data_IF_354761107760
#
_entry.id   IF_354761107760
#
_cell.length_a   1.000
_cell.length_b   1.000
_cell.length_c   1.000
_cell.angle_alpha   90.00
_cell.angle_beta   90.00
_cell.angle_gamma   90.00
#
_symmetry.space_group_name_H-M   'P 1'
#
loop_
_entity.id
_entity.type
_entity.pdbx_description
1 polymer ?
#
# COMPACT_ATOMS: atom_id res chain seq x y z
N UNK A 1 -23.26 -5.63 -4.71
CA UNK A 1 -22.82 -4.17 -4.60
C UNK A 1 -21.84 -3.83 -5.55
N UNK A 2 -20.88 -4.71 -5.46
CA UNK A 2 -19.79 -4.40 -6.69
C UNK A 2 -19.48 -4.89 -7.81
N UNK A 3 -20.60 -5.87 -7.99
CA UNK A 3 -21.03 -6.11 -9.84
C UNK A 3 -21.70 -4.63 -10.31
N UNK A 4 -21.91 -4.17 -9.75
CA UNK A 4 -23.13 -2.50 -10.34
C UNK A 4 -22.02 -1.37 -10.38
N UNK A 5 -20.80 -1.70 -9.24
CA UNK A 5 -19.62 -0.03 -9.71
C UNK A 5 -18.76 -0.48 -10.51
N UNK A 6 -18.85 -1.84 -11.51
CA UNK A 6 -17.96 -2.50 -12.13
C UNK A 6 -18.82 -2.09 -13.85
N UNK A 7 -20.18 -2.45 -13.34
CA UNK A 7 -20.78 -1.77 -14.76
C UNK A 7 -20.79 -0.48 -14.90
N UNK A 8 -20.94 0.46 -13.54
CA UNK A 8 -21.34 1.99 -14.12
C UNK A 8 -19.91 2.12 -14.45
N UNK A 9 -18.58 1.78 -14.16
CA UNK A 9 -17.37 2.19 -14.59
C UNK A 9 -17.03 2.27 -15.90
N UNK A 10 -17.58 1.04 -16.45
CA UNK A 10 -17.73 0.87 -18.09
C UNK A 10 -18.82 1.61 -18.54
N UNK A 11 -19.40 2.13 -18.53
CA UNK A 11 -20.59 3.03 -19.16
C UNK A 11 -19.90 4.37 -19.14
N UNK A 12 -18.99 4.40 -18.28
CA UNK A 12 -18.84 6.37 -18.36
C UNK A 12 -17.35 6.20 -18.70
N UNK A 13 -17.06 5.34 -19.27
CA UNK A 13 -15.63 5.34 -19.46
C UNK A 13 -15.74 5.44 -21.13
N UNK A 14 -15.53 7.05 -21.34
CA UNK A 14 -15.32 7.06 -23.10
C UNK A 14 -14.68 5.76 -23.63
N UNK A 15 -14.40 6.19 -25.22
CA UNK A 15 -14.37 5.35 -26.08
C UNK A 15 -12.90 4.81 -26.21
N UNK A 16 -11.80 5.83 -25.48
CA UNK A 16 -10.65 6.15 -26.02
C UNK A 16 -9.69 5.12 -24.42
N UNK A 17 -10.66 4.80 -23.64
CA UNK A 17 -10.45 3.83 -22.03
C UNK A 17 -10.99 2.29 -22.38
N UNK A 18 -9.63 1.80 -22.06
CA UNK A 18 -9.60 0.67 -21.40
C UNK A 18 -9.96 0.59 -20.14
N UNK A 19 -11.10 -0.39 -19.06
CA UNK A 19 -11.13 -0.38 -17.90
C UNK A 19 -11.13 -2.34 -18.08
N UNK A 20 -10.24 -2.52 -16.81
CA UNK A 20 -10.37 -3.64 -16.37
C UNK A 20 -10.53 -4.01 -14.73
N UNK A 21 -11.22 -4.70 -14.10
CA UNK A 21 -11.68 -5.71 -12.95
C UNK A 21 -10.05 -6.07 -12.37
N UNK A 22 -9.94 -5.13 -11.04
CA UNK A 22 -8.82 -5.67 -10.42
C UNK A 22 -9.54 -5.83 -9.02
N UNK A 23 -8.58 -7.34 -8.85
CA UNK A 23 -8.57 -8.43 -7.79
C UNK A 23 -7.68 -8.82 -7.02
N UNK A 24 -6.97 -8.92 -6.26
CA UNK A 24 -5.85 -9.14 -5.76
C UNK A 24 -5.55 -9.78 -4.40
N UNK A 25 -6.20 -10.77 -3.96
CA UNK A 25 -5.55 -11.48 -2.76
C UNK A 25 -4.23 -11.19 -2.09
N UNK A 26 -4.66 -11.33 -0.50
CA UNK A 26 -3.08 -10.62 -0.13
C UNK A 26 -3.11 -11.88 1.13
N UNK A 27 -1.42 -11.70 1.31
CA UNK A 27 -1.27 -13.40 2.21
C UNK A 27 0.56 -12.42 2.85
N UNK A 28 0.90 -12.41 3.85
CA UNK A 28 2.04 -12.04 4.58
C UNK A 28 2.04 -12.10 5.93
N UNK A 29 3.49 -12.41 6.35
CA UNK A 29 3.84 -12.02 7.83
C UNK A 29 4.09 -10.69 8.13
N UNK A 30 3.66 -10.08 9.21
CA UNK A 30 4.22 -8.66 9.62
C UNK A 30 5.02 -9.04 11.30
N UNK A 31 5.66 -7.73 11.14
CA UNK A 31 7.03 -7.29 11.85
C UNK A 31 6.73 -6.09 12.69
N UNK A 32 5.85 -5.84 14.16
CA UNK A 32 5.93 -4.49 14.74
C UNK A 32 7.34 -4.21 15.19
N UNK A 33 8.10 -3.53 15.24
CA UNK A 33 8.93 -2.49 16.34
C UNK A 33 8.85 -1.92 17.28
N UNK A 34 8.39 -1.50 18.72
CA UNK A 34 8.04 -0.83 19.22
C UNK A 34 9.82 0.01 19.38
N UNK A 35 9.64 1.20 19.58
CA UNK A 35 11.17 1.55 19.85
C UNK A 35 11.03 1.67 21.30
N UNK A 36 11.94 1.59 21.97
CA UNK A 36 12.75 1.69 23.60
C UNK A 36 12.00 2.36 24.56
N UNK A 37 11.59 4.28 23.99
CA UNK A 37 10.96 4.81 24.72
C UNK A 37 9.65 4.33 24.71
N UNK A 38 8.95 3.60 24.16
CA UNK A 38 7.91 3.35 24.61
C UNK A 38 7.35 1.87 24.80
N UNK A 39 8.80 1.18 25.55
CA UNK A 39 8.30 -0.37 25.65
C UNK A 39 8.48 0.11 27.22
N UNK A 40 7.39 -0.96 27.74
CA UNK A 40 6.78 -0.75 29.05
C UNK A 40 8.47 -1.80 29.99
N UNK A 41 8.68 -2.33 29.08
CA UNK A 41 10.07 -3.43 29.54
C UNK A 41 11.51 -2.76 28.66
N UNK A 42 12.39 -2.62 29.24
CA UNK A 42 13.44 -2.27 28.79
C UNK A 42 14.40 -2.63 27.45
N UNK A 43 13.61 -4.02 27.01
CA UNK A 43 13.90 -4.66 25.87
C UNK A 43 12.74 -4.33 25.01
N UNK A 44 13.36 -4.47 23.06
CA UNK A 44 12.46 -4.14 22.01
C UNK A 44 11.33 -5.16 22.33
N UNK A 45 10.31 -4.85 22.69
CA UNK A 45 8.92 -5.90 21.94
C UNK A 45 8.88 -5.99 20.50
N UNK A 46 9.46 -6.58 20.50
CA UNK A 46 8.55 -7.36 18.40
C UNK A 46 7.51 -8.09 18.40
N UNK A 47 6.69 -7.83 18.24
CA UNK A 47 5.46 -8.49 17.45
C UNK A 47 5.47 -8.88 16.26
N UNK A 48 5.03 -10.19 15.96
CA UNK A 48 4.76 -10.85 14.77
C UNK A 48 3.48 -11.44 14.85
N UNK A 49 3.01 -11.40 13.02
CA UNK A 49 1.43 -12.05 12.98
C UNK A 49 1.75 -12.60 11.65
N UNK A 50 0.25 -12.81 11.07
CA UNK A 50 -0.18 -13.30 9.88
C UNK A 50 -0.84 -12.27 9.08
N UNK A 51 -1.02 -11.74 8.19
CA UNK A 51 -1.60 -10.31 7.25
C UNK A 51 -2.28 -11.46 6.10
N UNK A 52 -3.66 -11.36 6.34
CA UNK A 52 -4.46 -11.79 5.26
C UNK A 52 -5.19 -10.20 4.65
N UNK A 53 -5.59 -10.67 3.53
CA UNK A 53 -6.34 -9.21 3.05
C UNK A 53 -6.92 -9.39 1.10
N UNK A 54 -7.22 -8.68 1.04
CA UNK A 54 -7.81 -8.63 -0.22
C UNK A 54 -7.91 -7.21 -0.93
N UNK A 55 -7.31 -6.75 -2.14
CA UNK A 55 -7.27 -5.53 -2.83
C UNK A 55 -9.32 -5.85 -3.89
N UNK A 56 -10.00 -4.90 -4.22
CA UNK A 56 -10.88 -5.20 -5.18
C UNK A 56 -10.96 -3.76 -5.80
N UNK A 57 -11.11 -3.40 -7.20
CA UNK A 57 -11.42 -2.30 -7.56
C UNK A 57 -11.28 -2.07 -9.15
N UNK A 58 -10.64 -1.33 -10.08
CA UNK A 58 -10.72 -1.41 -11.58
C UNK A 58 -9.48 -0.66 -12.24
N UNK A 59 -8.95 -1.03 -13.06
CA UNK A 59 -7.52 -0.75 -13.96
C UNK A 59 -8.25 0.35 -15.16
N UNK A 60 -7.69 1.25 -15.38
CA UNK A 60 -7.69 2.23 -16.26
C UNK A 60 -6.24 2.44 -16.96
N UNK A 61 -6.49 2.64 -18.41
CA UNK A 61 -5.39 2.72 -19.41
C UNK A 61 -6.01 2.90 -20.65
N UNK A 62 -5.26 4.69 -21.09
CA UNK A 62 -5.43 4.65 -22.39
C UNK A 62 -5.15 3.95 -23.61
N UNK A 63 -6.18 4.06 -24.57
CA UNK A 63 -6.41 3.81 -25.68
C UNK A 63 -5.50 4.76 -27.08
N UNK A 64 -3.98 4.34 -27.18
CA UNK A 64 -3.48 5.24 -27.86
C UNK A 64 -3.85 5.23 -29.52
N UNK A 65 -4.17 5.98 -30.28
CA UNK A 65 -4.56 6.21 -31.48
C UNK A 65 -3.80 7.20 -32.61
N UNK A 66 -3.07 6.79 -33.42
CA UNK A 66 -2.51 7.64 -34.12
C UNK A 66 -1.21 8.36 -33.68
N UNK A 67 -1.29 9.72 -34.15
CA UNK A 67 -0.40 10.10 -33.50
C UNK A 67 0.08 10.24 -31.85
N UNK A 68 -0.40 10.20 -31.33
CA UNK A 68 -0.86 9.53 -29.75
C UNK A 68 -0.10 8.56 -29.40
N UNK A 69 0.61 7.73 -30.43
CA UNK A 69 1.59 6.38 -30.21
C UNK A 69 2.87 7.16 -29.57
N UNK A 70 3.33 8.32 -29.98
CA UNK A 70 4.67 8.71 -29.52
C UNK A 70 4.64 9.22 -27.92
N UNK A 71 3.72 9.13 -27.61
CA UNK A 71 3.36 9.97 -26.11
C UNK A 71 3.44 8.55 -25.42
N UNK A 72 3.69 8.47 -23.92
CA UNK A 72 3.60 7.67 -22.71
C UNK A 72 2.39 7.03 -22.36
N UNK A 73 1.51 6.00 -22.33
CA UNK A 73 0.55 5.32 -22.93
C UNK A 73 -0.06 5.73 -20.77
N UNK A 74 -1.03 6.50 -20.75
CA UNK A 74 -1.38 6.87 -19.23
C UNK A 74 -2.35 5.74 -18.75
N UNK A 75 -2.14 5.26 -17.93
CA UNK A 75 -2.50 4.73 -16.72
C UNK A 75 -2.69 4.55 -15.59
N UNK A 76 -3.64 3.95 -15.04
CA UNK A 76 -4.27 4.43 -13.51
C UNK A 76 -5.05 2.76 -12.79
N UNK A 77 -4.92 3.00 -12.06
CA UNK A 77 -6.09 2.46 -10.63
C UNK A 77 -6.95 2.99 -9.34
N UNK A 78 -7.74 2.54 -9.58
CA UNK A 78 -8.89 2.88 -8.02
C UNK A 78 -8.92 1.80 -7.48
N UNK A 79 -9.10 1.69 -6.08
CA UNK A 79 -8.76 0.30 -5.57
C UNK A 79 -9.10 0.53 -4.08
N UNK A 80 -9.94 -0.33 -3.21
CA UNK A 80 -10.37 -0.76 -2.06
C UNK A 80 -8.99 -1.68 -1.28
N UNK A 81 -9.06 -1.45 -0.60
CA UNK A 81 -7.74 -2.72 0.01
C UNK A 81 -8.24 -3.15 1.63
N UNK A 82 -8.48 -4.10 2.07
CA UNK A 82 -8.58 -4.11 3.22
C UNK A 82 -7.64 -5.57 3.65
N UNK A 83 -6.78 -5.13 5.04
CA UNK A 83 -5.79 -6.09 5.24
C UNK A 83 -6.23 -6.36 6.87
N UNK A 84 -6.10 -7.68 7.11
CA UNK A 84 -6.37 -7.97 8.94
C UNK A 84 -5.36 -8.84 9.47
N UNK A 85 -4.52 -8.35 10.19
CA UNK A 85 -3.48 -8.90 11.11
C UNK A 85 -3.57 -9.80 12.21
N UNK A 86 -3.38 -10.90 12.47
CA UNK A 86 -3.52 -11.42 13.53
C UNK A 86 -1.77 -11.93 14.02
N UNK A 87 -1.69 -11.52 15.10
CA UNK A 87 -0.38 -11.92 15.81
C UNK A 87 -0.94 -12.21 17.76
N UNK A 88 0.25 -13.12 18.02
CA UNK A 88 -0.18 -13.51 20.07
C UNK A 88 -0.41 -12.26 20.44
N UNK A 89 0.13 -11.11 19.99
CA UNK A 89 -0.10 -9.59 21.16
C UNK A 89 -0.72 -8.76 20.34
N UNK A 90 -0.80 -8.58 18.53
CA UNK A 90 -1.23 -7.46 17.68
C UNK A 90 -2.20 -7.83 16.64
N UNK A 91 -3.14 -7.52 17.21
CA UNK A 91 -4.39 -7.40 16.09
C UNK A 91 -4.30 -6.10 15.54
N UNK A 92 -4.46 -5.82 13.78
CA UNK A 92 -4.83 -4.72 13.05
C UNK A 92 -5.44 -4.73 12.05
N UNK A 93 -6.11 -4.14 12.02
CA UNK A 93 -7.02 -3.97 10.66
C UNK A 93 -6.63 -2.40 9.53
N UNK A 94 -6.36 -2.74 8.50
CA UNK A 94 -6.68 -1.50 8.15
C UNK A 94 -7.42 -1.99 6.62
N UNK A 95 -8.02 -0.87 6.37
CA UNK A 95 -8.80 -0.19 4.67
C UNK A 95 -8.78 0.64 4.15
N UNK A 96 -8.06 0.87 2.95
CA UNK A 96 -7.23 1.85 2.01
C UNK A 96 -8.22 2.09 0.80
N UNK A 97 -8.41 3.37 0.90
CA UNK A 97 -9.19 3.74 -0.34
C UNK A 97 -8.30 4.81 -1.17
N UNK A 98 -7.93 3.96 -2.40
CA UNK A 98 -7.29 5.13 -3.09
C UNK A 98 -6.96 4.74 -5.06
N UNK A 99 -7.08 5.73 -5.42
CA UNK A 99 -6.62 6.27 -6.24
C UNK A 99 -5.44 6.64 -7.13
N UNK A 100 -4.90 6.35 -8.13
CA UNK A 100 -3.42 6.18 -8.71
C UNK A 100 -3.63 6.28 -9.82
N UNK A 101 -2.63 7.05 -11.12
CA UNK A 101 -2.71 7.74 -12.04
C UNK A 101 -0.77 7.45 -12.30
N UNK A 102 -0.34 7.22 -13.46
CA UNK A 102 0.58 7.69 -14.41
C UNK A 102 1.47 7.12 -15.49
N UNK A 103 2.53 7.72 -16.37
CA UNK A 103 2.88 7.17 -17.80
C UNK A 103 3.48 5.54 -17.10
N UNK A 104 3.55 4.92 -18.33
CA UNK A 104 4.01 3.66 -18.86
C UNK A 104 4.95 3.94 -20.13
N UNK A 105 5.95 3.72 -19.61
CA UNK A 105 7.49 4.14 -21.06
C UNK A 105 8.22 2.51 -21.06
N UNK A 106 7.64 1.68 -21.97
CA UNK A 106 7.72 0.50 -22.31
C UNK A 106 7.32 -0.42 -20.60
N UNK A 107 8.99 -0.59 -20.59
CA UNK A 107 8.59 -2.10 -19.12
C UNK A 107 8.23 -1.09 -18.01
N UNK A 108 9.05 0.18 -17.61
CA UNK A 108 8.46 1.24 -16.92
C UNK A 108 7.18 1.65 -16.80
N UNK A 109 6.50 1.71 -15.47
CA UNK A 109 5.74 2.48 -14.88
C UNK A 109 6.07 3.01 -13.60
N UNK A 110 5.50 4.45 -13.91
CA UNK A 110 5.79 5.49 -12.96
C UNK A 110 3.82 5.74 -12.42
N UNK A 111 3.61 5.58 -11.12
CA UNK A 111 2.39 5.92 -10.52
C UNK A 111 2.43 6.91 -9.35
N UNK A 112 1.83 8.00 -9.48
CA UNK A 112 1.49 8.67 -8.05
C UNK A 112 -0.13 8.78 -7.69
N UNK A 113 -0.70 8.74 -6.52
CA UNK A 113 -1.39 8.60 -6.03
C UNK A 113 -2.37 8.98 -4.42
N UNK A 114 -3.61 9.00 -3.91
CA UNK A 114 -4.12 9.61 -3.28
C UNK A 114 -5.11 8.05 -2.54
N UNK A 115 -4.15 8.13 -1.32
CA UNK A 115 -5.03 7.21 -0.82
C UNK A 115 -5.27 7.32 0.80
N UNK A 116 -6.34 6.81 1.02
CA UNK A 116 -7.55 7.43 2.12
C UNK A 116 -7.38 5.83 3.09
N UNK A 117 -6.65 5.80 4.50
CA UNK A 117 -6.62 5.04 4.92
C UNK A 117 -7.80 5.02 6.31
N UNK A 118 -7.89 4.15 7.12
CA UNK A 118 -8.25 3.59 8.35
C UNK A 118 -7.83 2.79 8.81
N UNK A 119 -6.66 2.98 9.92
CA UNK A 119 -6.23 2.07 10.68
C UNK A 119 -7.19 1.53 12.42
N UNK A 120 -7.08 0.95 12.58
CA UNK A 120 -7.02 0.09 14.44
C UNK A 120 -5.98 -0.53 14.51
N UNK A 121 -5.42 -0.58 15.65
CA UNK A 121 -4.42 -1.15 16.16
C UNK A 121 -4.90 -1.63 17.74
N UNK A 122 -4.69 -3.09 17.71
CA UNK A 122 -4.95 -3.66 18.91
C UNK A 122 -3.54 -4.12 19.30
N UNK A 123 -2.79 -3.39 20.49
CA UNK A 123 -1.22 -4.60 20.68
C UNK A 123 -1.34 -4.42 21.98
N UNK A 124 -1.22 -5.59 22.72
CA UNK A 124 -1.00 -5.82 24.12
C UNK A 124 0.21 -5.21 24.81
N UNK A 125 -0.20 -4.35 25.57
CA UNK A 125 1.15 -3.24 26.23
C UNK A 125 1.16 -1.90 25.77
N UNK A 126 0.87 -1.33 24.65
CA UNK A 126 0.61 -0.25 24.33
C UNK A 126 0.08 0.43 24.94
N UNK A 127 0.02 1.84 25.31
CA UNK A 127 -0.96 3.38 25.16
C UNK A 127 -2.15 3.35 24.37
N UNK A 128 -3.21 3.09 25.42
CA UNK A 128 -4.53 3.44 24.45
C UNK A 128 -4.45 4.11 23.42
N UNK A 129 -3.59 5.12 23.48
CA UNK A 129 -3.71 6.34 22.32
C UNK A 129 -2.59 5.90 20.82
N UNK A 130 -2.34 4.70 21.17
CA UNK A 130 -1.48 4.44 20.12
C UNK A 130 -2.22 3.13 19.32
N UNK A 131 -3.19 2.58 19.98
CA UNK A 131 -4.25 1.78 19.97
C UNK A 131 -5.32 2.29 19.39
N UNK A 132 -5.65 3.47 19.37
CA UNK A 132 -7.13 4.65 18.83
C UNK A 132 -7.12 4.06 17.43
N UNK A 133 -8.35 3.54 16.97
CA UNK A 133 -8.31 4.16 15.47
C UNK A 133 -8.25 5.65 14.91
N UNK A 134 -7.35 5.45 14.19
CA UNK A 134 -7.39 6.87 13.18
C UNK A 134 -7.09 6.64 11.74
N UNK A 135 -7.47 8.11 10.95
CA UNK A 135 -7.63 8.28 9.64
C UNK A 135 -6.47 9.07 9.14
N UNK A 136 -5.83 8.38 8.13
CA UNK A 136 -4.95 9.30 7.55
C UNK A 136 -5.11 9.40 6.01
N UNK A 137 -4.25 10.20 5.01
CA UNK A 137 -4.25 10.14 4.03
C UNK A 137 -2.57 10.41 3.36
N UNK A 138 -2.05 9.44 2.58
CA UNK A 138 -1.35 9.09 1.75
C UNK A 138 -1.23 9.70 0.81
N UNK A 139 0.36 9.83 0.23
CA UNK A 139 0.54 10.72 -1.20
C UNK A 139 1.66 9.20 -1.58
N UNK A 140 1.42 8.28 -2.31
CA UNK A 140 1.96 7.21 -2.74
C UNK A 140 2.36 7.39 -4.24
N UNK A 141 3.61 7.22 -4.07
CA UNK A 141 4.48 7.21 -5.62
C UNK A 141 5.18 6.04 -5.35
N UNK A 142 5.32 5.35 -6.93
CA UNK A 142 5.21 3.98 -7.01
C UNK A 142 6.71 4.19 -8.58
N UNK A 143 7.59 3.63 -8.45
CA UNK A 143 8.34 2.57 -9.90
C UNK A 143 7.94 1.22 -10.10
N UNK A 144 7.30 0.78 -11.40
CA UNK A 144 7.33 -0.57 -11.42
C UNK A 144 7.76 -0.40 -13.08
N UNK A 145 8.47 -1.88 -12.67
CA UNK A 145 9.27 -2.52 -13.55
C UNK A 145 8.83 -3.89 -14.05
N UNK A 146 8.06 -4.17 -14.69
CA UNK A 146 7.22 -4.90 -15.79
C UNK A 146 8.03 -5.40 -16.71
N UNK A 147 8.51 -6.59 -16.72
CA UNK A 147 9.30 -7.66 -17.50
C UNK A 147 8.41 -8.76 -17.60
N UNK A 148 7.71 -9.11 -18.67
CA UNK A 148 6.56 -10.25 -18.92
C UNK A 148 6.75 -11.15 -18.12
N UNK A 149 7.50 -11.91 -17.90
CA UNK A 149 7.79 -13.02 -16.63
C UNK A 149 8.27 -12.30 -15.05
N UNK A 150 8.34 -11.24 -14.91
CA UNK A 150 8.63 -10.58 -13.46
C UNK A 150 8.68 -8.94 -13.43
N UNK A 151 8.09 -8.60 -12.25
CA UNK A 151 7.71 -7.37 -11.78
C UNK A 151 8.44 -6.91 -10.40
N UNK A 152 9.28 -5.82 -11.01
CA UNK A 152 9.58 -5.42 -9.71
C UNK A 152 9.20 -3.54 -9.48
N UNK A 153 8.44 -3.76 -7.79
CA UNK A 153 7.90 -2.34 -7.75
C UNK A 153 9.23 -1.73 -6.60
N UNK A 154 8.68 -0.60 -6.79
CA UNK A 154 9.39 0.32 -5.58
C UNK A 154 8.25 1.25 -4.90
N UNK A 155 8.23 1.49 -3.66
CA UNK A 155 7.00 2.44 -3.59
C UNK A 155 8.25 3.33 -2.25
N UNK A 156 7.13 4.56 -2.39
CA UNK A 156 7.29 5.57 -1.40
C UNK A 156 6.38 6.12 -0.87
N UNK A 157 5.26 6.35 0.31
CA UNK A 157 4.19 7.03 0.43
C UNK A 157 4.07 7.84 1.90
N UNK A 158 4.49 9.80 2.05
CA UNK A 158 4.44 10.14 3.18
C UNK A 158 2.83 10.42 3.43
N UNK A 159 2.63 10.52 4.71
CA UNK A 159 1.25 9.69 5.08
C UNK A 159 0.84 11.10 5.82
N UNK A 160 -0.22 11.38 6.33
CA UNK A 160 -0.97 12.34 7.25
C UNK A 160 -1.87 12.23 7.97
N UNK A 161 -2.05 12.58 9.16
CA UNK A 161 -2.86 11.92 10.25
C UNK A 161 -4.13 12.84 9.71
N UNK A 162 -5.38 12.59 9.22
CA UNK A 162 -6.93 13.61 9.80
C UNK A 162 -7.81 13.14 11.18
N UNK A 163 -6.85 14.29 12.09
CA UNK A 163 -7.54 14.18 13.48
C UNK A 163 -6.78 13.23 14.63
N UNK A 164 -7.04 13.25 15.73
CA UNK A 164 -6.34 12.99 16.55
C UNK A 164 -5.34 12.98 17.67
N UNK A 165 -4.73 12.64 18.93
CA UNK A 165 -3.33 13.04 19.39
C UNK A 165 -2.00 12.10 18.92
N UNK A 166 -2.15 11.81 17.64
CA UNK A 166 -1.01 10.71 16.85
C UNK A 166 0.77 12.13 16.84
N UNK A 167 1.55 11.42 17.46
CA UNK A 167 2.42 11.91 17.09
C UNK A 167 3.24 12.45 15.92
N UNK A 168 3.65 13.20 15.54
CA UNK A 168 4.68 13.20 14.09
C UNK A 168 6.35 12.58 14.37
N UNK A 169 6.47 11.96 13.54
CA UNK A 169 8.23 11.76 13.46
C UNK A 169 9.08 12.72 13.65
N UNK A 170 9.79 13.07 14.19
CA UNK A 170 11.25 13.95 13.95
C UNK A 170 12.01 13.41 13.21
N UNK A 171 11.91 13.75 11.42
CA UNK A 171 12.94 13.28 10.75
C UNK A 171 14.21 13.74 11.33
N UNK A 172 14.49 14.35 11.73
CA UNK A 172 16.18 15.22 11.85
C UNK A 172 16.90 13.63 12.48
N UNK A 173 16.31 13.21 13.71
CA UNK A 173 16.86 12.36 13.86
C UNK A 173 16.94 10.41 13.19
N UNK A 174 16.20 10.60 12.35
CA UNK A 174 15.88 9.12 11.52
C UNK A 174 16.85 8.77 10.99
N UNK A 175 17.63 7.14 11.23
CA UNK A 175 18.26 6.83 10.18
C UNK A 175 17.88 6.93 8.36
N UNK A 176 16.22 6.58 8.03
CA UNK A 176 15.59 7.15 6.78
C UNK A 176 15.02 8.42 6.64
N UNK A 177 15.39 9.36 5.87
CA UNK A 177 14.87 10.69 5.64
C UNK A 177 13.20 10.47 4.97
N UNK A 178 12.76 10.91 5.23
CA UNK A 178 11.21 11.05 4.90
C UNK A 178 10.30 12.68 4.86
N UNK A 179 9.36 12.71 4.90
CA UNK A 179 8.69 13.92 5.06
C UNK A 179 7.20 12.99 5.55
N UNK A 180 6.16 14.49 5.79
CA UNK A 180 4.52 14.41 6.58
C UNK A 180 5.08 13.79 8.10
N UNK A 181 3.56 12.76 8.06
CA UNK A 181 3.31 12.86 9.88
C UNK A 181 3.93 11.52 9.97
N UNK A 182 3.89 10.31 8.69
CA UNK A 182 4.85 9.32 8.39
C UNK A 182 4.88 8.99 7.19
N UNK A 183 6.20 8.11 7.14
CA UNK A 183 6.42 7.65 6.05
C UNK A 183 6.56 6.15 5.69
N UNK A 184 5.97 5.50 4.72
CA UNK A 184 6.19 4.23 4.33
C UNK A 184 7.08 4.08 2.97
N UNK A 185 7.29 3.01 3.18
CA UNK A 185 8.51 2.46 2.08
C UNK A 185 8.68 0.77 1.72
N UNK A 186 8.51 0.67 0.54
CA UNK A 186 8.14 -1.19 0.33
C UNK A 186 9.03 -1.29 -1.23
N UNK A 187 9.46 -2.56 -1.13
CA UNK A 187 10.30 -2.93 -2.02
C UNK A 187 9.01 -4.17 -2.66
N UNK A 188 9.00 -4.62 -3.95
CA UNK A 188 8.65 -5.93 -4.15
C UNK A 188 8.76 -6.75 -5.64
N UNK A 189 9.27 -8.04 -5.62
CA UNK A 189 9.49 -8.56 -6.34
C UNK A 189 8.99 -9.74 -6.82
N UNK A 190 8.14 -9.65 -7.89
CA UNK A 190 7.07 -10.83 -8.14
C UNK A 190 7.66 -11.48 -9.67
N UNK A 191 7.38 -12.86 -9.61
CA UNK A 191 8.16 -13.86 -10.94
C UNK A 191 6.81 -14.50 -11.03
N UNK A 192 6.48 -14.90 -12.21
CA UNK A 192 5.32 -15.59 -12.93
C UNK A 192 4.63 -15.11 -14.14
N UNK A 193 3.31 -16.36 -14.92
CA UNK A 193 3.58 -15.68 -16.19
C UNK A 193 1.74 -15.67 -16.16
N UNK A 194 1.31 -14.68 -16.47
CA UNK A 194 0.06 -13.84 -16.38
C UNK A 194 -0.42 -13.63 -15.05
N UNK A 195 -1.53 -14.32 -15.07
CA UNK A 195 -2.33 -13.96 -13.73
C UNK A 195 -1.26 -14.59 -12.26
N UNK A 196 -0.89 -16.10 -12.61
CA UNK A 196 -0.43 -16.24 -11.92
C UNK A 196 1.32 -15.92 -11.58
N UNK A 197 1.25 -15.86 -10.13
CA UNK A 197 2.99 -15.56 -9.97
C UNK A 197 3.13 -15.17 -8.62
N UNK A 198 4.31 -16.09 -8.37
CA UNK A 198 4.91 -15.58 -6.79
C UNK A 198 5.77 -14.75 -6.69
N UNK A 199 5.43 -13.69 -5.21
CA UNK A 199 6.35 -12.57 -5.28
C UNK A 199 6.72 -12.31 -3.61
N UNK A 200 7.62 -11.54 -3.64
CA UNK A 200 7.93 -10.73 -1.95
C UNK A 200 7.91 -9.90 -2.10
N UNK A 201 7.70 -9.33 -0.77
CA UNK A 201 7.52 -7.96 -0.23
C UNK A 201 8.52 -7.66 0.91
N UNK A 202 8.79 -6.74 0.70
CA UNK A 202 9.38 -6.06 2.02
C UNK A 202 9.16 -4.44 1.92
N UNK A 203 8.31 -4.00 3.01
CA UNK A 203 7.82 -2.58 3.17
C UNK A 203 7.93 -2.19 4.76
N UNK A 204 8.47 -0.94 5.18
CA UNK A 204 8.33 -0.75 6.22
C UNK A 204 7.67 0.82 6.57
N UNK A 205 7.37 1.29 7.49
CA UNK A 205 6.60 2.49 7.95
C UNK A 205 7.56 3.03 9.04
N UNK A 206 8.59 4.38 8.99
CA UNK A 206 8.13 4.61 9.87
C UNK A 206 7.19 5.40 10.74
N UNK A 207 7.83 5.77 12.14
CA UNK A 207 6.41 6.29 13.04
C UNK A 207 7.32 6.67 13.96
N UNK A 208 6.13 7.60 15.00
CA UNK A 208 6.65 7.91 15.73
C UNK A 208 6.60 7.16 17.13
N UNK A 209 6.50 6.27 17.44
CA UNK A 209 6.79 5.08 18.14
C UNK A 209 7.25 4.14 17.61
N UNK A 210 8.11 4.01 16.43
CA UNK A 210 8.88 2.84 16.09
C UNK A 210 8.76 2.72 14.66
N UNK A 211 9.43 1.71 14.10
CA UNK A 211 9.23 0.93 12.88
C UNK A 211 8.23 -0.02 13.28
N UNK A 212 7.29 0.21 11.83
CA UNK A 212 6.34 -0.86 11.02
C UNK A 212 6.91 -1.89 10.14
N UNK A 213 7.46 -3.22 10.46
CA UNK A 213 8.04 -3.87 9.17
C UNK A 213 6.90 -4.92 8.83
N UNK A 214 6.96 -4.99 7.26
CA UNK A 214 6.35 -6.06 6.65
C UNK A 214 6.90 -7.00 5.61
N UNK A 215 7.42 -8.24 5.98
CA UNK A 215 7.60 -8.98 4.95
C UNK A 215 6.37 -9.99 4.64
N UNK A 216 6.00 -9.74 3.31
CA UNK A 216 4.74 -10.18 2.80
C UNK A 216 5.25 -11.37 1.89
N UNK A 217 4.45 -12.46 1.26
CA UNK A 217 5.04 -13.42 0.48
C UNK A 217 3.46 -13.72 -0.51
N UNK A 218 3.49 -12.92 -1.54
CA UNK A 218 2.05 -12.59 -2.51
C UNK A 218 2.02 -13.88 -3.36
N UNK A 219 0.85 -14.56 -3.63
CA UNK A 219 0.77 -15.28 -4.82
C UNK A 219 -0.92 -14.42 -5.40
N UNK A 220 0.09 -13.82 -6.42
CA UNK A 220 -1.15 -13.63 -7.29
C UNK A 220 -1.73 -14.35 -8.24
N UNK A 221 -3.46 -13.74 -8.71
CA UNK A 221 -3.91 -14.28 -9.38
C UNK A 221 -3.74 -12.83 -10.76
#
# INVERSE_FOLDING_TARGET
>A
MLFSILLMSQANAGEDMKVRPLFVPMFGSFSYRVSDEYSADTSQATYRGMRVGAAAGVKYKSKQKGLARALPNLMGKTRVLGTYTLGSEAVITDVHVGTFIGPKFGPLKLEIGADGIWTQTQISGLPTKATDPYMSFAIPARAIFDIKVAKLELSAAPMYFLGGERAKVDWTNQAVKGIGHEMQYGISARAGLGPIGVGLSYGFRVTEYGTDGLIGIGVGL
#
